data_IF_099706005362
#
_entry.id   IF_099706005362
#
_cell.length_a   1.000
_cell.length_b   1.000
_cell.length_c   1.000
_cell.angle_alpha   90.00
_cell.angle_beta   90.00
_cell.angle_gamma   90.00
#
_symmetry.space_group_name_H-M   'P 1'
#
loop_
_entity.id
_entity.type
_entity.pdbx_description
1 polymer ?
#
# COMPACT_ATOMS: atom_id res chain seq x y z
N UNK A 1 25.81 -9.77 24.27
CA UNK A 1 24.50 -8.87 24.14
C UNK A 1 23.91 -9.80 22.82
N UNK A 2 22.60 -10.71 22.96
CA UNK A 2 22.35 -11.14 21.74
C UNK A 2 21.77 -10.19 20.51
N UNK A 3 21.93 -9.70 19.83
CA UNK A 3 21.50 -9.26 18.48
C UNK A 3 20.51 -9.70 18.35
N UNK A 4 19.58 -8.13 18.53
CA UNK A 4 17.96 -8.88 18.17
C UNK A 4 18.14 -8.84 16.88
N UNK A 5 18.29 -9.73 16.31
CA UNK A 5 17.60 -10.46 14.67
C UNK A 5 16.44 -9.35 14.27
N UNK A 6 16.20 -8.57 14.05
CA UNK A 6 15.29 -7.55 13.92
C UNK A 6 15.17 -8.25 12.38
N UNK A 7 14.22 -9.43 12.51
CA UNK A 7 13.49 -10.07 11.37
C UNK A 7 12.92 -9.19 10.76
N UNK A 8 13.61 -8.61 9.79
CA UNK A 8 13.06 -7.61 8.42
C UNK A 8 11.59 -8.24 7.80
N UNK A 9 11.22 -7.75 8.76
CA UNK A 9 9.16 -7.97 7.68
C UNK A 9 9.50 -7.47 6.50
N UNK A 10 9.60 -8.53 5.60
CA UNK A 10 9.67 -7.94 3.87
C UNK A 10 8.73 -7.66 3.65
N UNK A 11 8.30 -6.71 3.74
CA UNK A 11 7.18 -5.35 2.82
C UNK A 11 6.39 -5.90 1.80
N UNK A 12 7.40 -6.19 0.76
CA UNK A 12 7.59 -6.46 -0.71
C UNK A 12 6.73 -8.04 -0.76
N UNK A 13 6.75 -8.45 0.13
CA UNK A 13 5.78 -9.73 0.43
C UNK A 13 4.23 -9.34 0.40
N UNK A 14 4.39 -8.45 1.12
CA UNK A 14 2.67 -7.72 1.68
C UNK A 14 2.53 -6.57 0.68
N UNK A 15 2.53 -6.26 -0.05
CA UNK A 15 2.67 -5.22 -1.07
C UNK A 15 2.33 -6.58 -2.69
N UNK A 16 3.39 -7.20 -2.47
CA UNK A 16 2.93 -7.74 -3.53
C UNK A 16 1.38 -9.23 -3.63
N UNK A 17 1.24 -9.46 -2.03
CA UNK A 17 -0.28 -9.96 -1.92
C UNK A 17 -0.82 -8.69 -2.17
N UNK A 18 -1.14 -7.69 -1.96
CA UNK A 18 -2.38 -6.79 -1.77
C UNK A 18 -2.32 -6.81 -3.92
N UNK A 19 -0.87 -6.78 -4.81
CA UNK A 19 -0.64 -6.43 -6.00
C UNK A 19 -1.40 -7.66 -6.48
N UNK A 20 -1.67 -9.16 -5.85
CA UNK A 20 -2.20 -9.81 -6.09
C UNK A 20 -3.97 -9.90 -6.62
N UNK A 21 -4.47 -8.78 -5.89
CA UNK A 21 -6.14 -8.41 -5.82
C UNK A 21 -6.23 -7.01 -6.79
N UNK A 22 -5.10 -5.68 -6.60
CA UNK A 22 -5.46 -4.84 -6.60
C UNK A 22 -4.09 -4.50 -7.89
N UNK A 23 -3.96 -3.90 -9.12
CA UNK A 23 -2.97 -2.96 -9.75
C UNK A 23 -2.61 -1.86 -9.70
N UNK A 24 -1.77 -1.22 -9.91
CA UNK A 24 -1.71 0.13 -9.78
C UNK A 24 -2.30 0.79 -11.31
N UNK A 25 -3.07 1.63 -10.37
CA UNK A 25 -4.17 2.53 -11.86
C UNK A 25 -3.12 3.36 -12.58
N UNK A 26 -3.25 3.54 -14.12
CA UNK A 26 -2.43 4.85 -14.72
C UNK A 26 -3.14 5.90 -14.17
N UNK A 27 -4.26 6.47 -14.54
CA UNK A 27 -4.87 7.63 -13.46
C UNK A 27 -5.98 7.46 -12.74
N UNK A 28 -6.76 8.63 -12.18
CA UNK A 28 -7.30 8.75 -11.74
C UNK A 28 -9.25 8.10 -12.13
N UNK A 29 -9.46 8.29 -13.54
CA UNK A 29 -10.23 7.49 -14.26
C UNK A 29 -10.67 6.22 -14.07
N UNK A 30 -9.07 5.41 -13.86
CA UNK A 30 -8.94 3.66 -14.26
C UNK A 30 -9.14 3.06 -12.38
N UNK A 31 -8.99 4.34 -11.56
CA UNK A 31 -8.79 4.09 -9.98
C UNK A 31 -10.46 4.15 -9.37
N UNK A 32 -10.35 2.53 -9.11
CA UNK A 32 -11.26 1.96 -8.07
C UNK A 32 -11.12 2.30 -6.92
N UNK A 33 -10.22 2.20 -6.19
CA UNK A 33 -10.25 2.13 -4.47
C UNK A 33 -8.71 3.32 -4.63
N UNK A 34 -8.98 4.09 -3.08
CA UNK A 34 -8.20 5.35 -2.82
C UNK A 34 -8.04 4.80 -1.59
N UNK A 35 -6.83 4.43 -1.19
CA UNK A 35 -6.36 4.46 0.03
C UNK A 35 -5.55 5.06 0.83
N UNK A 36 -5.64 5.13 1.82
CA UNK A 36 -4.07 6.06 2.61
C UNK A 36 -3.36 5.23 2.87
N UNK A 37 -2.08 5.69 3.25
CA UNK A 37 -1.11 4.94 3.64
C UNK A 37 -1.62 4.01 5.31
N UNK A 38 -2.16 4.95 5.90
CA UNK A 38 -2.82 3.84 7.21
C UNK A 38 -3.62 2.73 6.58
N UNK A 39 -4.38 3.02 6.20
CA UNK A 39 -5.54 1.57 5.31
C UNK A 39 -4.90 0.95 4.68
N UNK A 40 -3.46 0.73 4.17
CA UNK A 40 -2.63 0.00 3.56
C UNK A 40 -1.71 -0.80 4.41
N UNK A 41 -1.40 -0.26 6.04
CA UNK A 41 -0.57 -0.20 6.59
C UNK A 41 -1.21 -1.21 7.93
N UNK A 42 -2.64 -0.72 8.12
CA UNK A 42 -3.70 -1.38 8.84
C UNK A 42 -3.65 -3.04 7.91
N UNK A 43 -4.26 -2.80 6.53
CA UNK A 43 -4.60 -4.38 5.98
C UNK A 43 -3.34 -4.99 6.55
N UNK A 44 -1.87 -4.43 5.98
CA UNK A 44 -1.07 -5.52 6.21
C UNK A 44 -0.93 -5.89 7.52
N UNK A 45 -0.85 -5.18 8.55
CA UNK A 45 -0.93 -5.43 10.18
C UNK A 45 -2.10 -6.99 10.00
N UNK A 46 -3.05 -6.50 9.45
CA UNK A 46 -4.24 -7.80 9.78
C UNK A 46 -3.88 -8.91 9.18
N UNK A 47 -3.36 -8.92 8.02
CA UNK A 47 -2.36 -10.39 7.88
C UNK A 47 -1.16 -11.03 8.26
N UNK A 48 -0.30 -10.17 8.53
CA UNK A 48 0.54 -10.02 9.49
C UNK A 48 0.93 -9.21 10.80
N UNK A 49 0.33 -9.54 12.00
CA UNK A 49 0.27 -8.54 13.30
C UNK A 49 1.42 -8.88 13.86
N UNK A 50 2.34 -9.84 13.38
CA UNK A 50 3.93 -9.26 14.25
C UNK A 50 4.97 -8.42 12.97
N UNK A 51 4.38 -8.02 11.91
CA UNK A 51 5.04 -7.43 11.09
C UNK A 51 5.73 -6.33 11.75
N UNK A 52 6.74 -6.17 11.90
CA UNK A 52 7.87 -4.74 12.42
C UNK A 52 7.89 -4.03 11.02
N UNK A 53 6.45 -3.60 10.74
CA UNK A 53 6.77 -2.27 9.44
C UNK A 53 6.44 -1.38 10.12
N UNK A 54 6.93 -0.07 9.35
CA UNK A 54 6.41 1.37 9.89
C UNK A 54 5.77 1.65 8.31
N UNK A 55 4.76 3.19 8.65
CA UNK A 55 3.94 3.54 7.54
C UNK A 55 5.15 4.04 6.58
N UNK A 56 6.01 4.79 6.62
CA UNK A 56 7.37 5.05 5.68
C UNK A 56 7.71 3.83 4.98
N UNK A 57 7.88 3.05 5.57
CA UNK A 57 7.99 1.57 4.40
C UNK A 57 6.93 1.67 3.77
N UNK A 58 5.82 1.47 4.32
CA UNK A 58 4.69 1.03 3.37
C UNK A 58 4.73 2.13 2.09
N UNK A 59 4.91 3.47 2.60
CA UNK A 59 4.82 4.28 1.96
C UNK A 59 5.92 4.20 0.33
N UNK A 60 6.94 3.93 0.89
CA UNK A 60 8.36 3.92 -0.09
C UNK A 60 7.99 1.80 -0.67
N UNK A 61 6.94 1.01 0.17
CA UNK A 61 7.25 -0.49 -0.82
C UNK A 61 5.99 -0.13 -1.99
N UNK A 62 5.32 0.59 -1.39
CA UNK A 62 4.04 1.18 -2.53
C UNK A 62 4.29 1.91 -4.10
N UNK A 63 5.20 3.09 -3.86
CA UNK A 63 5.79 3.86 -4.42
C UNK A 63 6.93 2.82 -5.33
N UNK A 64 7.60 1.86 -4.76
CA UNK A 64 8.49 0.87 -5.27
C UNK A 64 7.71 -0.17 -6.03
N UNK A 65 6.54 -0.46 -5.79
CA UNK A 65 5.57 -1.00 -6.94
C UNK A 65 4.76 -0.42 -7.73
N UNK A 66 5.19 0.83 -8.20
CA UNK A 66 4.29 1.51 -9.28
C UNK A 66 3.16 2.20 -8.73
N UNK A 67 2.53 2.04 -7.72
CA UNK A 67 1.66 2.76 -6.72
C UNK A 67 1.52 4.43 -7.10
N UNK A 68 0.31 4.93 -8.05
CA UNK A 68 0.50 6.46 -7.74
C UNK A 68 0.19 7.11 -6.45
N UNK A 69 0.40 7.60 -5.86
CA UNK A 69 0.26 9.08 -4.48
C UNK A 69 -0.13 10.21 -5.27
N UNK A 70 -1.47 10.62 -4.85
CA UNK A 70 -1.92 11.94 -5.54
C UNK A 70 -3.02 12.54 -5.08
N UNK A 71 -3.49 13.50 -4.54
CA UNK A 71 -4.58 14.64 -4.32
C UNK A 71 -5.40 13.64 -4.98
N UNK A 72 -6.69 13.25 -4.63
CA UNK A 72 -7.86 12.51 -4.72
C UNK A 72 -8.97 13.86 -5.67
N UNK A 73 -9.21 13.39 -7.41
CA UNK A 73 -9.98 14.83 -7.88
C UNK A 73 -11.54 14.78 -7.15
N UNK A 74 -11.73 16.42 -6.86
CA UNK A 74 -12.99 17.11 -6.52
C UNK A 74 -12.66 16.91 -5.08
N UNK A 75 -11.66 16.96 -4.12
CA UNK A 75 -11.30 16.77 -2.60
C UNK A 75 -11.17 18.47 -2.43
N UNK A 76 -11.90 19.03 -2.01
CA UNK A 76 -12.06 20.30 -1.19
C UNK A 76 -10.85 20.79 -0.12
N UNK A 77 -9.42 19.96 -0.49
CA UNK A 77 -8.43 19.48 0.40
C UNK A 77 -7.49 19.36 0.14
N UNK A 78 -6.10 18.87 0.71
CA UNK A 78 -4.90 17.90 0.39
C UNK A 78 -5.49 16.88 1.17
N UNK A 79 -6.06 15.93 0.19
CA UNK A 79 -6.01 14.04 0.82
C UNK A 79 -5.65 13.52 -0.18
N UNK A 80 -4.42 13.19 -0.21
CA UNK A 80 -3.83 12.29 -0.66
C UNK A 80 -4.02 10.75 -1.00
N UNK A 81 -3.77 10.42 -1.72
CA UNK A 81 -4.13 8.55 -2.15
C UNK A 81 -3.72 8.08 -3.20
N UNK A 82 -3.59 6.57 -2.27
CA UNK A 82 -3.04 5.42 -3.52
C UNK A 82 -4.44 5.33 -4.31
N UNK A 83 -3.42 5.24 -5.46
CA UNK A 83 -4.23 4.89 -6.66
C UNK A 83 -4.54 3.18 -6.93
N UNK A 84 -5.55 2.72 -6.57
CA UNK A 84 -5.59 1.23 -7.30
C UNK A 84 -6.76 1.01 -7.84
N UNK A 85 -6.57 0.06 -8.86
CA UNK A 85 -7.41 -0.15 -9.71
C UNK A 85 -7.75 -2.10 -9.45
N UNK A 86 -8.73 -2.53 -8.99
CA UNK A 86 -9.29 -3.68 -8.68
C UNK A 86 -9.09 -4.63 -9.84
N UNK A 87 -8.46 -6.13 -9.59
CA UNK A 87 -8.45 -6.69 -10.81
C UNK A 87 -9.83 -7.01 -10.96
N UNK A 88 -10.49 -7.49 -12.24
CA UNK A 88 -11.05 -8.53 -12.02
C UNK A 88 -10.96 -9.83 -11.94
N UNK A 89 -11.43 -10.96 -10.91
CA UNK A 89 -11.77 -11.61 -10.69
C UNK A 89 -12.61 -12.32 -12.10
N UNK A 90 -11.81 -13.01 -12.62
CA UNK A 90 -12.46 -13.99 -13.95
C UNK A 90 -12.93 -15.35 -13.47
#
# INVERSE_FOLDING_TARGET
MKDKEQTITDISIHVAALSASFKPAPDARHTTHWFTTDEVFDAIRRIDPGAQITKDQVHQAMHDAGYRYQNRPGSAGLDFRWMLQAKEIK
#
